data_IF_967555502378
#
_entry.id   IF_967555502378
#
_cell.length_a   1.000
_cell.length_b   1.000
_cell.length_c   1.000
_cell.angle_alpha   90.00
_cell.angle_beta   90.00
_cell.angle_gamma   90.00
#
_symmetry.space_group_name_H-M   'P 1'
#
loop_
_entity.id
_entity.type
_entity.pdbx_description
1 polymer ?
#
# COMPACT_ATOMS: atom_id res chain seq x y z
N UNK A 1 3.76 -3.25 -16.24
CA UNK A 1 2.78 -4.12 -16.02
C UNK A 1 1.37 -3.70 -16.80
N UNK A 2 1.29 -2.87 -18.13
CA UNK A 2 0.09 -2.19 -18.42
C UNK A 2 -0.55 -0.97 -17.94
N UNK A 3 0.17 -0.52 -17.18
CA UNK A 3 -0.16 0.71 -16.96
C UNK A 3 -1.14 1.54 -17.76
N UNK A 4 -2.41 2.03 -17.59
CA UNK A 4 -3.38 3.38 -17.71
C UNK A 4 -3.40 4.56 -17.14
N UNK A 5 -4.55 5.61 -17.57
CA UNK A 5 -4.93 6.50 -16.43
C UNK A 5 -6.01 6.04 -15.85
N UNK A 6 -5.87 6.06 -14.37
CA UNK A 6 -6.98 5.35 -13.89
C UNK A 6 -6.03 4.30 -12.69
N UNK A 7 -4.94 3.96 -13.54
CA UNK A 7 -4.06 2.27 -12.71
C UNK A 7 -2.85 3.68 -11.96
N UNK A 8 -2.84 2.65 -11.02
CA UNK A 8 -1.72 2.94 -9.65
C UNK A 8 -0.95 1.89 -9.51
N UNK A 9 -0.04 1.54 -9.78
CA UNK A 9 1.06 0.56 -9.78
C UNK A 9 2.26 0.28 -8.79
N UNK A 10 2.01 -0.16 -7.50
CA UNK A 10 2.60 -0.68 -6.59
C UNK A 10 3.32 -1.54 -6.71
N UNK A 11 4.84 -1.12 -6.80
CA UNK A 11 5.87 -2.72 -7.21
C UNK A 11 6.50 -2.92 -5.83
N UNK A 12 6.01 -3.90 -4.85
CA UNK A 12 5.80 -4.25 -3.58
C UNK A 12 7.21 -5.27 -3.10
N UNK A 13 8.44 -4.61 -2.96
CA UNK A 13 9.24 -5.81 -2.21
C UNK A 13 9.78 -4.97 -0.88
N UNK A 14 10.81 -4.89 -0.51
CA UNK A 14 12.06 -4.61 0.07
C UNK A 14 11.30 -2.76 0.56
N UNK A 15 10.66 -2.01 -0.22
CA UNK A 15 10.39 -1.03 -0.35
C UNK A 15 9.03 -1.07 -1.26
N UNK A 16 8.62 -0.02 -1.27
CA UNK A 16 7.71 0.68 -2.21
C UNK A 16 7.77 1.62 -3.54
N UNK A 17 7.80 1.37 -4.84
CA UNK A 17 7.63 2.47 -5.70
C UNK A 17 6.31 2.39 -6.00
N UNK A 18 5.29 3.68 -5.87
CA UNK A 18 4.00 3.70 -6.60
C UNK A 18 4.00 4.59 -7.33
N UNK A 19 3.77 4.59 -8.69
CA UNK A 19 3.67 4.92 -10.10
C UNK A 19 2.27 5.13 -10.36
N UNK A 20 1.80 6.58 -10.55
CA UNK A 20 0.87 6.81 -11.59
C UNK A 20 0.94 7.83 -13.01
N UNK A 21 -0.12 7.53 -13.67
CA UNK A 21 0.30 8.34 -15.17
C UNK A 21 -1.23 9.55 -14.88
N UNK A 22 -1.30 10.56 -15.53
CA UNK A 22 -2.70 11.51 -15.79
C UNK A 22 -1.88 12.60 -17.04
N UNK A 23 -3.15 12.62 -17.68
CA UNK A 23 -2.72 13.39 -19.18
C UNK A 23 -1.97 14.96 -18.90
N UNK A 24 -2.62 15.25 -17.71
CA UNK A 24 -2.24 17.03 -17.02
C UNK A 24 -2.30 16.26 -15.29
N UNK A 25 -1.17 16.77 -14.90
CA UNK A 25 -1.09 17.12 -13.17
C UNK A 25 -0.02 17.59 -12.39
N UNK A 26 -0.29 18.76 -11.75
CA UNK A 26 0.36 19.91 -10.85
C UNK A 26 0.98 19.23 -10.18
N UNK A 27 2.38 20.30 -9.14
CA UNK A 27 3.01 19.48 -8.42
C UNK A 27 2.28 19.08 -7.12
N UNK A 28 2.32 17.76 -6.96
CA UNK A 28 2.04 17.08 -5.34
C UNK A 28 2.69 16.96 -4.24
N UNK A 29 2.39 17.68 -3.43
CA UNK A 29 2.99 17.75 -2.16
C UNK A 29 3.96 16.49 -1.64
N UNK A 30 5.00 16.28 -1.57
CA UNK A 30 5.81 15.24 -1.13
C UNK A 30 5.85 13.58 -1.89
N UNK A 31 5.46 13.71 -3.05
CA UNK A 31 6.08 13.03 -3.95
C UNK A 31 7.08 13.10 -4.39
N UNK A 32 7.97 11.72 -4.99
CA UNK A 32 9.79 11.74 -5.39
C UNK A 32 9.69 12.60 -7.05
N UNK A 33 8.30 12.70 -7.39
CA UNK A 33 8.28 13.01 -8.91
C UNK A 33 7.19 13.50 -9.58
N UNK A 34 6.91 14.25 -10.29
CA UNK A 34 5.72 14.83 -11.25
C UNK A 34 6.62 15.21 -12.61
N UNK A 35 6.63 14.34 -13.93
CA UNK A 35 7.48 14.40 -14.69
C UNK A 35 6.61 14.51 -15.82
N UNK A 36 6.63 15.01 -17.04
CA UNK A 36 6.29 14.55 -18.55
C UNK A 36 6.68 13.68 -19.03
N UNK A 37 6.69 12.69 -19.94
CA UNK A 37 7.23 11.19 -20.19
C UNK A 37 7.88 9.92 -19.49
N UNK A 38 8.28 10.66 -18.32
CA UNK A 38 8.54 9.48 -17.17
C UNK A 38 8.33 8.15 -17.18
N UNK A 39 7.28 7.93 -17.78
CA UNK A 39 6.56 7.00 -17.56
C UNK A 39 5.97 6.06 -18.88
N UNK A 40 5.05 7.26 -19.44
CA UNK A 40 4.72 7.20 -20.76
C UNK A 40 5.03 8.30 -21.51
N UNK A 41 5.58 8.25 -22.96
CA UNK A 41 5.69 9.59 -23.38
C UNK A 41 4.78 10.73 -23.38
N UNK A 42 3.34 10.25 -23.56
CA UNK A 42 2.27 11.13 -23.99
C UNK A 42 1.64 11.75 -21.83
N UNK A 43 1.63 11.28 -21.39
CA UNK A 43 1.18 11.29 -19.72
C UNK A 43 2.40 11.95 -18.74
N UNK A 44 2.21 12.78 -17.87
CA UNK A 44 2.39 12.91 -16.84
C UNK A 44 2.62 11.94 -16.03
N UNK A 45 4.05 11.24 -15.62
CA UNK A 45 4.27 10.27 -14.97
C UNK A 45 4.69 10.76 -13.33
N UNK A 46 3.95 10.30 -12.05
CA UNK A 46 4.04 10.85 -10.89
C UNK A 46 4.49 9.62 -10.25
N UNK A 47 5.35 9.45 -9.33
CA UNK A 47 6.20 8.63 -8.54
C UNK A 47 6.15 8.74 -6.92
N UNK A 48 6.04 7.97 -6.26
CA UNK A 48 6.16 8.29 -4.67
C UNK A 48 6.52 6.53 -3.83
N UNK A 49 6.65 6.64 -2.72
CA UNK A 49 6.90 5.44 -2.13
C UNK A 49 6.95 5.42 -0.90
N UNK A 50 6.82 4.09 -0.18
CA UNK A 50 6.85 3.71 1.12
C UNK A 50 9.01 3.16 1.48
N UNK A 51 9.07 4.17 2.08
CA UNK A 51 10.53 3.77 3.03
C UNK A 51 10.99 2.26 3.12
N UNK A 52 10.05 1.35 3.80
CA UNK A 52 9.94 0.27 4.17
C UNK A 52 8.39 -0.66 3.87
N UNK A 53 8.42 -1.91 3.40
CA UNK A 53 7.50 -2.63 3.35
C UNK A 53 7.86 -4.05 4.03
N UNK A 54 8.74 -4.67 2.94
CA UNK A 54 8.93 -5.98 3.30
C UNK A 54 10.10 -5.82 4.53
N UNK A 55 10.74 -4.88 4.40
CA UNK A 55 11.73 -4.90 5.11
C UNK A 55 11.65 -4.48 7.12
N UNK A 56 10.38 -4.27 6.95
CA UNK A 56 9.38 -4.26 7.98
C UNK A 56 8.82 -5.53 8.40
N UNK A 57 8.69 -6.43 6.87
CA UNK A 57 7.84 -7.88 7.99
C UNK A 57 9.32 -8.89 8.21
N UNK A 58 10.44 -8.90 7.44
CA UNK A 58 11.34 -9.80 7.88
C UNK A 58 11.90 -9.23 8.96
N UNK A 59 11.97 -7.85 9.60
CA UNK A 59 12.77 -7.23 11.14
C UNK A 59 11.63 -7.69 12.11
N UNK A 60 10.26 -8.15 11.62
CA UNK A 60 9.65 -8.49 12.72
C UNK A 60 9.63 -9.76 12.93
N UNK A 61 9.67 -10.79 12.00
CA UNK A 61 9.99 -12.44 11.16
C UNK A 61 11.70 -12.59 12.30
N UNK A 62 12.38 -11.77 12.73
CA UNK A 62 13.32 -12.00 12.67
C UNK A 62 13.62 -11.73 14.03
N UNK A 63 12.41 -10.56 14.55
CA UNK A 63 12.78 -10.63 16.01
C UNK A 63 11.75 -11.89 16.86
N UNK A 64 11.26 -12.42 16.03
CA UNK A 64 10.26 -13.02 16.67
C UNK A 64 11.01 -14.82 16.16
N UNK A 65 12.70 -14.81 15.87
CA UNK A 65 12.98 -15.97 15.50
C UNK A 65 12.58 -16.78 14.19
N UNK A 66 11.72 -16.47 13.33
CA UNK A 66 11.02 -16.82 12.33
C UNK A 66 11.02 -16.30 10.96
N UNK A 67 10.14 -17.00 9.95
CA UNK A 67 10.72 -16.14 8.29
C UNK A 67 9.19 -15.53 8.26
N UNK A 68 8.93 -14.77 7.28
CA UNK A 68 7.97 -13.82 7.27
C UNK A 68 6.41 -14.87 6.74
N UNK A 69 7.15 -15.73 6.11
CA UNK A 69 6.37 -17.29 5.26
C UNK A 69 5.16 -17.82 6.09
N UNK A 70 6.47 -18.16 7.67
CA UNK A 70 5.51 -18.69 8.90
C UNK A 70 4.50 -18.07 9.26
N UNK A 71 4.83 -17.05 9.77
CA UNK A 71 4.32 -15.99 9.72
C UNK A 71 3.02 -15.13 9.05
N UNK A 72 2.99 -15.36 7.89
CA UNK A 72 2.09 -14.97 7.23
C UNK A 72 0.75 -16.37 6.55
N UNK A 73 1.50 -17.55 7.12
CA UNK A 73 0.44 -18.65 7.09
C UNK A 73 -0.59 -18.73 8.43
N UNK A 74 0.05 -18.16 9.48
CA UNK A 74 -0.72 -17.71 11.09
C UNK A 74 -2.05 -16.49 10.54
N UNK A 75 -1.36 -15.63 9.84
CA UNK A 75 -2.59 -14.34 9.77
C UNK A 75 -3.44 -14.47 8.30
N UNK A 76 -3.39 -15.89 7.98
CA UNK A 76 -4.23 -16.12 6.55
C UNK A 76 -5.30 -15.52 6.31
N UNK A 77 -6.26 -15.90 7.66
CA UNK A 77 -7.68 -16.09 8.15
C UNK A 77 -7.87 -14.94 8.85
N UNK A 78 -6.82 -14.01 9.11
CA UNK A 78 -7.19 -12.26 9.93
C UNK A 78 -8.18 -11.73 9.63
N UNK A 79 -8.93 -11.19 9.95
CA UNK A 79 -10.45 -10.28 9.94
C UNK A 79 -9.34 -8.86 10.25
N UNK A 80 -10.31 -7.93 9.16
CA UNK A 80 -9.64 -6.71 9.21
C UNK A 80 -10.00 -6.39 11.19
N UNK A 81 -8.83 -5.56 11.62
CA UNK A 81 -8.99 -4.90 12.79
C UNK A 81 -8.97 -5.96 14.16
N UNK A 82 -8.85 -7.54 13.83
CA UNK A 82 -9.07 -8.05 14.70
C UNK A 82 -8.03 -8.35 15.73
N UNK A 83 -6.32 -7.57 15.49
CA UNK A 83 -5.50 -7.59 16.26
C UNK A 83 -5.67 -6.82 17.29
N UNK A 84 -6.58 -5.71 17.20
CA UNK A 84 -6.66 -4.50 17.69
C UNK A 84 -5.94 -3.74 17.77
N UNK A 85 -4.38 -4.16 17.14
CA UNK A 85 -3.17 -3.38 16.71
C UNK A 85 -3.32 -2.17 15.70
N UNK A 86 -2.80 -0.79 16.02
CA UNK A 86 -2.66 -0.23 15.07
C UNK A 86 -1.12 0.54 14.73
N UNK A 87 -0.53 -0.01 13.35
CA UNK A 87 1.09 0.37 13.33
C UNK A 87 0.97 1.42 11.99
N UNK A 88 1.73 2.11 12.61
CA UNK A 88 2.62 3.47 11.45
C UNK A 88 4.04 2.81 11.22
N UNK A 89 4.18 2.20 9.94
CA UNK A 89 5.34 1.54 9.58
C UNK A 89 6.34 2.51 9.13
N UNK A 90 6.52 3.79 9.90
CA UNK A 90 7.98 4.00 10.24
C UNK A 90 8.80 3.83 10.35
N UNK A 91 9.36 2.26 10.10
CA UNK A 91 10.23 1.79 10.77
C UNK A 91 11.46 2.46 10.29
N UNK A 92 11.69 3.02 8.60
CA UNK A 92 12.79 3.48 7.71
C UNK A 92 12.72 4.97 7.47
N UNK A 93 11.88 5.51 8.50
CA UNK A 93 11.31 7.16 8.01
C UNK A 93 9.90 7.23 7.21
N UNK A 94 9.30 8.39 6.76
CA UNK A 94 8.59 8.34 5.84
C UNK A 94 8.78 9.02 4.49
N UNK A 95 9.31 8.40 3.15
CA UNK A 95 9.59 9.15 2.11
C UNK A 95 8.22 10.25 1.53
N UNK A 96 6.77 9.61 1.46
CA UNK A 96 6.10 9.98 0.83
C UNK A 96 4.87 9.88 1.93
N UNK A 97 4.33 10.81 2.38
CA UNK A 97 4.32 11.96 1.78
C UNK A 97 4.67 13.44 2.67
N UNK A 98 5.71 12.47 4.24
CA UNK A 98 5.88 13.67 4.64
C UNK A 98 7.49 13.90 4.39
N UNK A 99 8.21 13.18 3.80
CA UNK A 99 9.48 13.58 3.32
C UNK A 99 10.33 13.61 4.80
N UNK A 100 9.92 12.90 5.67
CA UNK A 100 10.63 13.09 7.06
C UNK A 100 11.16 11.77 7.04
N UNK A 101 12.78 12.01 7.30
CA UNK A 101 13.42 10.53 7.52
C UNK A 101 13.83 10.38 9.18
N UNK A 102 13.67 11.40 10.09
CA UNK A 102 13.36 11.32 11.34
C UNK A 102 12.56 10.30 12.23
N UNK A 103 11.57 9.78 11.58
CA UNK A 103 10.24 9.05 11.89
C UNK A 103 10.81 7.66 12.30
N UNK A 104 9.74 7.36 13.44
CA UNK A 104 10.00 5.64 13.79
C UNK A 104 8.86 4.97 13.85
N UNK A 105 9.03 3.58 13.93
CA UNK A 105 8.31 2.78 13.53
C UNK A 105 7.12 2.90 14.68
N UNK A 106 5.38 2.96 14.79
CA UNK A 106 5.06 2.67 15.76
C UNK A 106 3.55 1.76 15.99
N UNK A 107 3.65 1.12 16.91
CA UNK A 107 2.83 0.16 17.40
C UNK A 107 2.01 0.76 18.53
N UNK A 108 0.50 0.72 18.17
CA UNK A 108 -0.39 1.16 19.62
C UNK A 108 -1.41 -0.02 19.82
N UNK A 109 -1.91 -0.20 20.91
CA UNK A 109 -2.93 -1.54 21.21
C UNK A 109 -2.54 -2.77 22.02
N UNK A 110 -1.33 -2.91 22.48
CA UNK A 110 -0.35 -4.08 22.91
C UNK A 110 -1.23 -4.91 24.13
N UNK A 111 -1.36 -5.79 24.33
CA UNK A 111 -1.85 -6.40 25.81
C UNK A 111 -1.07 -7.85 25.67
N UNK A 112 -1.10 -8.35 26.65
CA UNK A 112 -0.13 -10.20 26.83
C UNK A 112 -0.72 -10.92 26.27
N UNK A 113 -1.31 -10.98 25.22
CA UNK A 113 -2.03 -12.24 24.32
C UNK A 113 -1.35 -12.24 23.05
N UNK A 114 -0.75 -10.83 22.48
CA UNK A 114 -0.12 -10.47 21.05
C UNK A 114 0.72 -11.09 20.96
N UNK A 115 1.28 -11.69 19.52
CA UNK A 115 2.19 -12.62 19.32
C UNK A 115 2.76 -11.51 17.60
N UNK A 116 3.74 -12.33 17.48
CA UNK A 116 4.89 -11.65 15.92
C UNK A 116 3.61 -11.47 14.89
N UNK A 117 2.68 -12.95 15.03
CA UNK A 117 1.50 -12.66 14.05
C UNK A 117 0.71 -11.62 13.88
N UNK A 118 0.55 -11.21 14.90
CA UNK A 118 -0.38 -9.99 15.48
C UNK A 118 0.28 -8.65 15.02
N UNK A 119 1.54 -8.66 15.01
CA UNK A 119 2.35 -7.84 14.38
C UNK A 119 2.43 -7.86 12.84
N UNK A 120 2.90 -8.76 12.71
CA UNK A 120 2.65 -8.44 10.85
C UNK A 120 1.42 -8.32 10.28
N UNK A 121 0.30 -8.70 10.82
CA UNK A 121 -0.80 -8.45 10.56
C UNK A 121 -1.20 -6.78 10.19
N UNK A 122 -0.76 -6.15 11.67
CA UNK A 122 -0.84 -5.14 12.26
C UNK A 122 -0.03 -4.28 11.15
N UNK A 123 1.21 -4.98 10.65
CA UNK A 123 2.51 -4.26 9.96
C UNK A 123 1.35 -4.24 8.45
N UNK A 124 1.12 -5.22 7.98
CA UNK A 124 0.56 -5.12 6.46
C UNK A 124 -0.69 -4.25 6.17
N UNK A 125 -1.90 -4.22 7.46
CA UNK A 125 -2.85 -3.29 7.61
C UNK A 125 -1.88 -1.78 7.81
N UNK A 126 -1.06 -1.59 8.37
CA UNK A 126 -0.12 -0.37 8.13
C UNK A 126 0.43 -0.16 6.78
N UNK A 127 1.10 -0.74 6.06
CA UNK A 127 1.53 -0.50 4.77
C UNK A 127 0.27 -0.01 3.98
N UNK A 128 -0.76 -1.04 3.98
CA UNK A 128 -2.18 -0.19 3.01
C UNK A 128 -2.49 0.89 3.53
N UNK A 129 -2.68 1.49 4.57
CA UNK A 129 -3.25 2.89 5.35
C UNK A 129 -1.97 3.95 4.86
N UNK A 130 -0.68 3.48 4.82
CA UNK A 130 0.16 4.37 4.95
C UNK A 130 -0.31 5.00 3.00
N UNK A 131 -0.14 3.68 2.12
CA UNK A 131 -0.18 3.91 0.72
C UNK A 131 -1.95 4.47 0.94
N UNK A 132 -2.70 4.37 1.44
CA UNK A 132 -3.76 5.36 1.05
C UNK A 132 -3.72 6.67 1.30
N UNK A 133 -2.92 7.30 2.28
CA UNK A 133 -2.37 8.60 2.27
C UNK A 133 -1.70 9.06 1.32
N UNK A 134 -1.05 8.03 0.80
CA UNK A 134 -0.48 9.00 -0.78
C UNK A 134 -1.77 8.62 -1.85
N UNK A 135 -1.87 7.56 -1.84
CA UNK A 135 -3.69 8.19 -2.93
C UNK A 135 -4.15 8.71 -2.55
N UNK A 136 -4.60 9.03 -1.44
CA UNK A 136 -5.87 10.23 -1.12
C UNK A 136 -4.69 12.11 -1.57
N UNK A 137 -3.77 11.68 -1.18
CA UNK A 137 -2.84 13.33 -1.39
C UNK A 137 -2.59 13.50 -3.32
N UNK A 138 -2.58 12.13 -4.23
CA UNK A 138 -2.52 12.04 -5.42
C UNK A 138 -3.83 12.50 -5.97
N UNK A 139 -5.12 11.89 -5.52
CA UNK A 139 -6.50 12.17 -5.62
C UNK A 139 -6.75 13.46 -5.40
N UNK A 140 -6.25 14.13 -4.06
CA UNK A 140 -6.76 15.23 -3.75
C UNK A 140 -6.01 16.49 -4.64
N UNK A 141 -4.63 16.39 -5.85
CA UNK A 141 -4.48 16.60 -6.56
C UNK A 141 -4.48 16.42 -7.88
N UNK A 142 -6.17 15.92 -8.49
CA UNK A 142 -6.60 15.56 -9.78
C UNK A 142 -6.16 14.55 -9.99
N UNK A 143 -5.21 13.63 -9.82
CA UNK A 143 -4.82 12.27 -10.13
C UNK A 143 -5.72 11.48 -10.46
N UNK A 144 -6.53 10.17 -11.51
CA UNK A 144 -7.56 9.57 -11.40
C UNK A 144 -7.13 8.43 -11.03
N UNK A 145 -7.18 7.76 -9.82
CA UNK A 145 -7.27 6.82 -9.02
C UNK A 145 -8.49 5.91 -8.97
N UNK A 146 -8.48 4.33 -10.17
CA UNK A 146 -9.86 3.55 -10.01
C UNK A 146 -9.47 2.22 -9.39
N UNK A 147 -8.07 1.75 -9.63
CA UNK A 147 -7.85 0.46 -9.43
C UNK A 147 -6.38 0.07 -9.18
N UNK A 148 -5.46 -0.23 -8.22
CA UNK A 148 -4.18 -0.73 -7.89
C UNK A 148 -3.66 -2.26 -9.09
N UNK A 149 -2.89 -2.14 -9.40
CA UNK A 149 -1.97 -2.71 -10.14
C UNK A 149 -0.64 -3.41 -8.78
N UNK A 150 -0.88 -4.64 -7.94
CA UNK A 150 -0.14 -5.04 -7.42
C UNK A 150 1.03 -5.58 -8.05
N UNK A 151 1.97 -5.16 -8.16
CA UNK A 151 3.69 -5.67 -9.13
C UNK A 151 4.62 -6.11 -7.57
N UNK A 152 5.71 -6.75 -8.02
CA UNK A 152 6.67 -7.45 -7.32
C UNK A 152 6.35 -8.21 -6.68
N UNK A 153 7.72 -9.01 -6.07
CA UNK A 153 7.30 -10.33 -5.22
C UNK A 153 6.77 -10.82 -3.88
N UNK A 154 6.26 -9.59 -3.55
CA UNK A 154 5.62 -9.79 -2.31
C UNK A 154 4.10 -10.00 -2.26
N UNK A 155 3.48 -9.40 -3.52
CA UNK A 155 2.05 -9.48 -3.66
C UNK A 155 1.39 -10.89 -4.52
N UNK A 156 2.86 -11.64 -5.14
CA UNK A 156 2.69 -12.76 -6.22
C UNK A 156 2.45 -13.90 -4.80
N UNK A 157 2.86 -13.74 -3.33
CA UNK A 157 2.98 -14.64 -2.36
C UNK A 157 1.87 -14.59 -1.35
N UNK A 158 1.71 -13.31 -1.14
CA UNK A 158 0.43 -13.08 0.12
C UNK A 158 -1.12 -12.19 -0.09
N UNK A 159 -1.72 -13.58 -0.55
CA UNK A 159 -2.45 -13.16 -0.60
C UNK A 159 -3.68 -12.55 0.54
N UNK A 160 -3.08 -12.73 1.68
CA UNK A 160 -3.56 -11.28 2.98
C UNK A 160 -3.19 -9.93 2.26
N UNK A 161 -2.05 -9.64 1.74
CA UNK A 161 -1.58 -8.95 1.78
C UNK A 161 -2.78 -7.63 0.64
N UNK A 162 -2.69 -8.38 -0.03
CA UNK A 162 -3.88 -8.09 -1.59
C UNK A 162 -4.90 -7.89 -0.65
N UNK A 163 -5.79 -8.92 -0.30
CA UNK A 163 -6.95 -8.60 0.60
C UNK A 163 -6.94 -7.28 1.19
N UNK A 164 -6.24 -7.18 1.98
CA UNK A 164 -5.98 -6.17 2.90
C UNK A 164 -5.85 -5.09 2.09
N UNK A 165 -4.76 -5.04 1.12
CA UNK A 165 -4.98 -3.73 0.31
C UNK A 165 -6.40 -2.79 -0.15
N UNK A 166 -7.07 -4.53 -0.57
CA UNK A 166 -8.29 -4.44 -1.75
C UNK A 166 -9.01 -3.37 -0.61
N UNK A 167 -9.43 -3.58 0.28
CA UNK A 167 -10.46 -3.09 1.79
C UNK A 167 -10.20 -2.05 2.04
N UNK A 168 -8.72 -1.72 2.37
CA UNK A 168 -8.30 -0.49 2.74
C UNK A 168 -8.15 0.25 1.64
N UNK A 169 -7.67 0.58 0.55
CA UNK A 169 -8.17 1.10 -0.42
C UNK A 169 -9.24 1.81 -1.00
N UNK A 170 -10.14 0.21 -1.05
CA UNK A 170 -11.60 0.53 -1.79
C UNK A 170 -11.66 0.44 -2.72
N UNK A 171 -10.32 -0.23 -3.19
CA UNK A 171 -10.19 -0.35 -4.76
C UNK A 171 -9.73 -2.00 -5.26
N UNK A 172 -10.20 -2.04 -6.80
CA UNK A 172 -10.05 -4.01 -7.10
C UNK A 172 -8.34 -3.00 -7.35
N UNK A 173 -7.88 -4.49 -6.67
CA UNK A 173 -6.22 -4.84 -6.43
C UNK A 173 -6.15 -5.63 -7.40
N UNK A 174 -5.14 -5.43 -8.48
CA UNK A 174 -4.55 -6.39 -9.58
C UNK A 174 -3.57 -7.08 -9.44
N UNK A 175 -3.29 -8.16 -9.71
CA UNK A 175 -2.07 -8.63 -9.81
C UNK A 175 -2.07 -9.59 -10.95
N UNK A 176 -0.53 -9.28 -11.33
CA UNK A 176 0.09 -9.24 -13.00
C UNK A 176 -0.03 -11.30 -12.67
N UNK A 177 -0.33 -11.98 -13.48
CA UNK A 177 0.03 -13.57 -13.45
C UNK A 177 1.30 -13.92 -13.52
N UNK A 178 2.01 -13.16 -13.81
CA UNK A 178 3.34 -13.36 -14.02
C UNK A 178 4.51 -12.13 -14.06
N UNK A 179 5.60 -12.46 -13.85
CA UNK A 179 6.46 -11.09 -13.40
C UNK A 179 6.78 -10.80 -14.97
N UNK A 180 6.27 -9.42 -14.33
CA UNK A 180 6.48 -7.88 -15.15
C UNK A 180 7.78 -6.66 -14.96
N UNK A 181 8.71 -7.95 -14.14
CA UNK A 181 9.88 -6.65 -14.35
C UNK A 181 10.65 -6.22 -15.15
N UNK A 182 10.77 -6.57 -15.61
CA UNK A 182 11.78 -6.27 -17.20
C UNK A 182 10.95 -6.16 -18.59
N UNK A 183 9.78 -6.50 -18.37
CA UNK A 183 8.60 -6.48 -19.35
C UNK A 183 8.56 -5.04 -19.97
N UNK A 184 8.51 -4.55 -19.24
CA UNK A 184 8.81 -2.42 -19.81
C UNK A 184 9.50 -2.50 -20.37
N UNK A 185 11.01 -2.15 -20.28
CA UNK A 185 12.05 -2.45 -21.22
C UNK A 185 11.77 -3.09 -22.95
N UNK A 186 11.40 -4.38 -22.54
CA UNK A 186 10.82 -4.98 -23.67
C UNK A 186 10.05 -4.41 -24.38
N UNK A 187 8.94 -3.76 -23.72
CA UNK A 187 7.89 -2.86 -24.59
C UNK A 187 8.69 -1.79 -25.23
N UNK A 188 8.97 -0.74 -24.41
CA UNK A 188 9.86 -0.02 -25.68
C UNK A 188 11.16 -0.43 -26.20
N UNK A 189 11.35 -1.58 -25.93
CA UNK A 189 13.00 -2.12 -27.31
C UNK A 189 11.86 -2.83 -28.35
N UNK A 190 10.84 -2.84 -28.60
CA UNK A 190 10.08 -3.53 -29.51
C UNK A 190 9.30 -2.32 -30.36
N UNK A 191 8.96 -1.22 -29.26
CA UNK A 191 8.49 0.03 -30.04
C UNK A 191 9.62 1.06 -30.48
N UNK A 192 10.72 0.87 -30.08
CA UNK A 192 11.96 1.53 -30.67
C UNK A 192 12.39 0.89 -32.21
N UNK A 193 12.25 -0.13 -31.84
CA UNK A 193 12.24 -1.33 -33.03
C UNK A 193 11.65 -0.97 -34.07
N UNK A 194 10.25 -0.92 -33.85
CA UNK A 194 8.72 -0.56 -35.07
C UNK A 194 8.06 -1.86 -35.22
N UNK A 195 8.43 -2.41 -34.22
CA UNK A 195 7.37 -3.85 -34.05
C UNK A 195 5.96 -3.16 -33.87
N UNK A 196 6.12 -2.72 -32.91
CA UNK A 196 4.66 -1.99 -32.15
C UNK A 196 4.86 -0.30 -32.44
N UNK A 197 3.65 0.32 -33.20
CA UNK A 197 3.30 1.37 -33.48
C UNK A 197 3.09 2.49 -32.06
N UNK A 198 2.97 1.88 -31.23
CA UNK A 198 2.35 2.55 -30.04
C UNK A 198 2.78 1.55 -28.51
N UNK A 199 2.98 1.78 -27.16
CA UNK A 199 3.16 1.91 -25.99
C UNK A 199 1.55 0.56 -26.05
N UNK A 200 0.78 1.63 -26.06
CA UNK A 200 -0.73 0.53 -25.81
C UNK A 200 -0.60 -0.70 -26.73
N UNK A 201 -0.48 -0.88 -27.97
CA UNK A 201 -0.35 -1.72 -28.47
C UNK A 201 0.58 -3.38 -28.21
N UNK A 202 1.95 -2.88 -27.93
CA UNK A 202 2.59 -3.29 -27.14
C UNK A 202 2.14 -3.84 -25.93
N UNK A 203 1.77 -3.56 -25.13
CA UNK A 203 0.88 -3.66 -23.58
C UNK A 203 -0.01 -4.70 -23.96
N UNK A 204 -0.75 -4.04 -25.21
CA UNK A 204 -2.04 -5.25 -25.52
C UNK A 204 -1.85 -6.72 -25.51
N UNK A 205 -0.61 -6.97 -26.75
CA UNK A 205 0.39 -8.19 -26.66
C UNK A 205 1.05 -8.61 -25.98
N UNK A 206 1.38 -7.82 -24.93
CA UNK A 206 3.09 -8.94 -23.80
C UNK A 206 2.43 -8.80 -22.65
N UNK A 207 1.63 -7.43 -21.87
CA UNK A 207 1.22 -7.56 -20.31
C UNK A 207 0.12 -8.87 -20.19
N UNK A 208 1.07 -9.63 -19.39
CA UNK A 208 0.12 -10.65 -18.43
C UNK A 208 -1.66 -10.27 -18.24
N UNK A 209 -2.33 -11.67 -18.23
CA UNK A 209 -3.79 -11.10 -17.35
C UNK A 209 -3.15 -11.03 -16.15
N UNK A 210 -4.75 -9.93 -15.03
CA UNK A 210 -4.27 -10.18 -13.91
C UNK A 210 -5.12 -10.77 -13.33
N UNK A 211 -4.58 -11.49 -12.11
CA UNK A 211 -5.51 -12.06 -10.99
C UNK A 211 -6.42 -10.81 -10.24
N UNK A 212 -7.39 -10.88 -9.66
CA UNK A 212 -7.99 -9.49 -9.28
C UNK A 212 -8.87 -9.81 -8.04
N UNK A 213 -8.44 -8.86 -6.96
CA UNK A 213 -8.99 -8.82 -5.52
C UNK A 213 -10.03 -7.99 -5.37
N UNK A 214 -11.39 -8.00 -5.52
CA UNK A 214 -11.98 -7.03 -4.91
C UNK A 214 -12.49 -6.63 -3.74
N UNK A 215 -12.31 -5.11 -3.17
CA UNK A 215 -12.82 -4.81 -2.13
C UNK A 215 -13.99 -5.23 -1.51
N UNK A 216 -14.43 -5.99 -0.33
CA UNK A 216 -15.56 -6.82 0.10
C UNK A 216 -16.38 -4.98 1.01
N UNK A 217 -17.42 -4.76 1.24
CA UNK A 217 -18.22 -3.40 1.74
C UNK A 217 -18.29 -3.61 3.19
N UNK A 218 -18.48 -4.72 4.39
CA UNK A 218 -18.19 -4.79 5.51
C UNK A 218 -16.97 -4.60 5.96
N UNK A 219 -15.95 -5.09 5.19
CA UNK A 219 -14.32 -5.28 5.78
C UNK A 219 -13.52 -4.07 5.20
N UNK A 220 -14.04 -3.67 4.55
CA UNK A 220 -13.88 -1.98 3.66
C UNK A 220 -14.41 -1.00 5.22
N UNK A 221 -15.52 -1.19 5.50
CA UNK A 221 -16.10 -0.40 6.44
C UNK A 221 -15.37 -0.35 7.70
N UNK A 222 -14.85 -1.43 8.43
CA UNK A 222 -14.12 -1.53 9.38
C UNK A 222 -12.77 -0.60 8.83
N UNK A 223 -12.22 -1.02 7.82
CA UNK A 223 -10.38 -0.03 7.33
C UNK A 223 -10.76 1.50 6.96
N UNK A 224 -12.01 1.94 7.23
CA UNK A 224 -12.61 3.33 7.04
C UNK A 224 -11.88 4.22 8.90
N UNK A 225 -12.80 3.30 9.30
CA UNK A 225 -12.54 3.79 10.89
C UNK A 225 -11.63 3.67 11.64
N UNK A 226 -10.38 2.48 11.27
CA UNK A 226 -9.23 2.40 11.31
C UNK A 226 -8.40 3.50 10.63
N UNK A 227 -8.65 4.09 9.11
CA UNK A 227 -7.73 4.32 8.54
C UNK A 227 -7.91 6.46 9.52
N UNK A 228 -9.27 6.65 9.39
CA UNK A 228 -9.78 7.77 10.09
C UNK A 228 -8.38 7.97 11.15
N UNK A 229 -8.47 7.18 12.48
CA UNK A 229 -7.74 7.05 13.30
C UNK A 229 -6.08 6.85 12.96
N UNK A 230 -5.82 6.10 11.88
CA UNK A 230 -4.35 6.05 11.52
C UNK A 230 -3.68 7.33 10.59
N UNK A 231 -4.74 8.16 9.75
CA UNK A 231 -4.22 9.42 9.60
C UNK A 231 -4.45 10.72 10.35
N UNK A 232 -5.17 10.50 11.39
CA UNK A 232 -5.09 11.69 12.43
C UNK A 232 -3.44 11.70 13.63
N UNK A 233 -3.38 10.10 13.44
CA UNK A 233 -1.80 9.87 14.77
C UNK A 233 -0.91 10.35 13.38
N UNK A 234 -0.90 9.65 11.97
CA UNK A 234 0.58 10.18 10.85
C UNK A 234 0.67 11.24 11.00
N UNK A 235 -0.36 12.01 10.65
CA UNK A 235 -0.23 13.67 10.76
C UNK A 235 0.04 14.39 11.69
N UNK A 236 -0.26 13.69 12.83
CA UNK A 236 -0.30 14.52 14.49
C UNK A 236 1.13 14.25 14.81
N UNK A 237 1.64 12.95 14.58
CA UNK A 237 3.40 12.42 14.99
C UNK A 237 4.30 12.99 14.50
N UNK A 238 3.76 12.92 12.74
CA UNK A 238 4.72 13.20 11.44
C UNK A 238 5.53 14.73 11.62
N UNK A 239 4.68 16.17 11.80
CA UNK A 239 5.27 16.92 11.96
C UNK A 239 5.36 17.71 13.14
N UNK A 240 6.50 18.20 13.83
CA UNK A 240 6.34 18.76 14.57
C UNK A 240 5.27 20.50 14.54
N UNK A 241 5.26 20.70 13.66
CA UNK A 241 4.61 22.13 13.31
C UNK A 241 3.00 21.43 13.20
N UNK A 242 2.27 20.16 13.84
CA UNK A 242 0.96 19.89 13.89
C UNK A 242 0.38 20.25 15.03
N UNK A 243 -0.93 20.62 15.29
CA UNK A 243 -1.91 20.64 16.01
C UNK A 243 -1.81 19.89 16.87
N UNK A 244 -1.63 19.93 18.24
CA UNK A 244 -2.15 18.83 19.43
C UNK A 244 -3.54 18.27 19.13
N UNK A 245 -2.92 16.38 18.54
CA UNK A 245 -3.86 15.24 18.45
C UNK A 245 -4.53 14.47 19.33
N UNK A 246 -5.71 14.22 19.74
CA UNK A 246 -6.12 13.89 20.78
C UNK A 246 -6.32 12.80 20.97
N UNK A 247 -5.54 11.89 21.58
CA UNK A 247 -5.47 10.84 21.46
C UNK A 247 -5.78 9.41 22.47
N UNK A 248 -6.61 9.99 23.71
CA UNK A 248 -7.25 8.87 24.48
C UNK A 248 -7.78 8.30 24.24
N UNK A 249 -8.49 8.39 23.28
CA UNK A 249 -9.71 7.24 22.60
C UNK A 249 -9.73 6.29 21.61
N UNK A 250 -8.00 6.52 21.39
CA UNK A 250 -7.56 5.66 20.09
C UNK A 250 -7.59 3.77 20.81
N UNK A 251 -6.64 3.79 22.29
CA UNK A 251 -6.77 2.25 22.17
C UNK A 251 -8.34 2.16 22.85
N UNK A 252 -9.25 2.60 23.43
CA UNK A 252 -9.95 1.85 23.94
C UNK A 252 -11.27 1.74 22.67
N UNK A 253 -11.19 3.07 21.09
CA UNK A 253 -11.43 2.41 19.86
C UNK A 253 -10.87 1.26 19.24
N UNK A 254 -9.77 1.15 19.60
CA UNK A 254 -9.29 -0.22 18.52
C UNK A 254 -9.64 -1.41 19.90
N UNK A 255 -9.64 -1.25 21.09
CA UNK A 255 -10.15 -2.52 21.61
C UNK A 255 -11.65 -2.96 20.92
N UNK A 256 -12.18 -1.90 21.13
CA UNK A 256 -13.84 -2.12 20.80
C UNK A 256 -13.90 -2.69 19.27
N UNK A 257 -13.15 -2.07 18.15
CA UNK A 257 -13.24 -2.48 16.52
C UNK A 257 -13.10 -3.91 16.84
N UNK A 258 -11.51 -4.82 17.72
CA UNK A 258 -11.29 -5.86 17.85
C UNK A 258 -12.17 -6.82 18.29
N UNK A 259 -12.83 -6.49 19.23
CA UNK A 259 -14.32 -7.16 19.93
C UNK A 259 -15.25 -7.18 18.98
N UNK A 260 -15.78 -6.02 17.95
CA UNK A 260 -16.74 -6.03 17.39
C UNK A 260 -16.42 -7.54 15.99
N UNK A 261 -15.22 -7.24 15.36
CA UNK A 261 -14.37 -8.15 14.52
C UNK A 261 -14.18 -9.39 15.14
N UNK A 262 -14.53 -9.77 16.54
CA UNK A 262 -14.00 -11.35 17.43
C UNK A 262 -16.03 -12.02 17.23
N UNK A 263 -16.70 -11.20 17.63
CA UNK A 263 -17.96 -11.12 17.26
C UNK A 263 -18.62 -11.69 16.22
N UNK A 264 -18.35 -10.86 15.27
CA UNK A 264 -18.58 -11.23 13.73
C UNK A 264 -18.09 -12.35 13.44
N UNK A 265 -17.34 -13.52 14.11
CA UNK A 265 -16.94 -14.81 13.25
C UNK A 265 -17.81 -16.19 13.93
N UNK A 266 -19.18 -15.32 15.08
CA UNK A 266 -20.15 -16.14 15.78
C UNK A 266 -21.07 -16.66 14.64
#
# INVERSE_FOLDING_TARGET
AGIREGDVVNVVGTSTCIMAIARDASLIPGVCGVVRGSIHPDYVGIEAGLSAVGDVFDAIARRAGTTVTELSKSVAGYRAGQSGLLRIPWDNGDRTVLVNPNLGGMTLGWNLTHNAADELFAAIEGTAFQTRVILDRMSDCGVPIRRVINGGGIPQRSEVLNRVYANVLQKPILVPQQDVTSLGSAIFAFVAAGVFKTVEEAQGKLCPPYRTVEPETSTAFVYDRLYAVFRRLYFGFGDQASDATPVGDVLPMLRKIAEESAASAI
#
